data_IF_303732276376
#
_entry.id   IF_303732276376
#
_cell.length_a   1.000
_cell.length_b   1.000
_cell.length_c   1.000
_cell.angle_alpha   90.00
_cell.angle_beta   90.00
_cell.angle_gamma   90.00
#
_symmetry.space_group_name_H-M   'P 1'
#
loop_
_entity.id
_entity.type
_entity.pdbx_description
1 polymer ?
#
# COMPACT_ATOMS: atom_id res chain seq x y z
N UNK A 1 -5.77 -12.42 -62.68
CA UNK A 1 -6.06 -12.64 -60.76
C UNK A 1 -7.57 -12.70 -61.14
N UNK A 2 -8.12 -13.88 -60.83
CA UNK A 2 -9.83 -13.78 -60.79
C UNK A 2 -10.64 -12.92 -59.57
N UNK A 3 -11.40 -12.15 -60.18
CA UNK A 3 -12.10 -11.26 -58.72
C UNK A 3 -12.60 -11.95 -57.79
N UNK A 4 -13.00 -13.50 -57.47
CA UNK A 4 -13.26 -13.75 -56.45
C UNK A 4 -11.37 -13.87 -55.65
N UNK A 5 -10.52 -14.34 -56.04
CA UNK A 5 -9.36 -14.46 -55.32
C UNK A 5 -8.65 -12.77 -54.91
N UNK A 6 -9.38 -11.96 -55.68
CA UNK A 6 -9.36 -10.18 -54.76
C UNK A 6 -10.01 -10.23 -53.89
N UNK A 7 -11.54 -10.40 -53.91
CA UNK A 7 -12.73 -10.11 -52.61
C UNK A 7 -11.82 -11.31 -51.42
N UNK A 8 -11.31 -12.72 -51.61
CA UNK A 8 -10.99 -13.21 -50.57
C UNK A 8 -9.89 -12.52 -49.74
N UNK A 9 -8.68 -12.09 -50.23
CA UNK A 9 -7.50 -11.70 -49.75
C UNK A 9 -8.00 -9.77 -49.55
N UNK A 10 -9.05 -9.54 -50.16
CA UNK A 10 -9.71 -8.24 -48.97
C UNK A 10 -10.33 -8.45 -47.79
N UNK A 11 -11.20 -9.42 -48.20
CA UNK A 11 -11.40 -10.20 -46.49
C UNK A 11 -11.13 -10.54 -45.52
N UNK A 12 -9.77 -11.11 -46.14
CA UNK A 12 -8.44 -11.50 -45.09
C UNK A 12 -7.96 -10.34 -44.59
N UNK A 13 -7.69 -9.70 -45.48
CA UNK A 13 -6.71 -8.35 -45.14
C UNK A 13 -7.84 -7.63 -43.73
N UNK A 14 -9.17 -7.92 -43.88
CA UNK A 14 -10.04 -7.03 -43.11
C UNK A 14 -9.99 -7.45 -42.13
N UNK A 15 -10.11 -8.74 -41.52
CA UNK A 15 -10.31 -9.44 -40.45
C UNK A 15 -9.50 -9.27 -39.92
N UNK A 16 -7.61 -9.59 -40.90
CA UNK A 16 -6.65 -9.20 -40.01
C UNK A 16 -6.20 -7.91 -39.30
N UNK A 17 -6.72 -7.07 -40.05
CA UNK A 17 -6.58 -5.73 -39.35
C UNK A 17 -7.87 -5.51 -38.18
N UNK A 18 -8.75 -6.77 -38.36
CA UNK A 18 -10.13 -6.55 -36.72
C UNK A 18 -9.71 -6.94 -35.73
N UNK A 19 -8.62 -8.21 -36.13
CA UNK A 19 -8.33 -9.43 -35.04
C UNK A 19 -7.20 -8.76 -34.49
N UNK A 20 -6.41 -7.94 -34.83
CA UNK A 20 -5.32 -7.32 -34.73
C UNK A 20 -5.39 -5.97 -33.99
N UNK A 21 -6.18 -5.32 -34.11
CA UNK A 21 -6.63 -4.06 -33.54
C UNK A 21 -7.29 -4.45 -32.39
N UNK A 22 -8.28 -5.09 -32.14
CA UNK A 22 -8.95 -5.45 -30.85
C UNK A 22 -7.94 -6.34 -29.89
N UNK A 23 -7.46 -7.13 -30.45
CA UNK A 23 -7.02 -7.74 -29.47
C UNK A 23 -5.50 -7.17 -29.13
N UNK A 24 -4.67 -6.50 -29.80
CA UNK A 24 -3.96 -5.36 -29.02
C UNK A 24 -4.77 -4.54 -27.84
N UNK A 25 -5.92 -3.93 -28.27
CA UNK A 25 -6.78 -3.37 -27.17
C UNK A 25 -6.92 -4.31 -25.94
N UNK A 26 -7.36 -5.45 -26.62
CA UNK A 26 -8.00 -6.41 -25.34
C UNK A 26 -6.16 -6.98 -24.30
N UNK A 27 -5.20 -6.88 -24.62
CA UNK A 27 -4.23 -7.12 -24.32
C UNK A 27 -3.99 -5.87 -23.52
N UNK A 28 -3.62 -4.55 -23.87
CA UNK A 28 -3.66 -3.42 -23.16
C UNK A 28 -4.55 -3.45 -21.81
N UNK A 29 -6.02 -3.77 -22.62
CA UNK A 29 -6.57 -4.26 -21.14
C UNK A 29 -6.65 -4.52 -19.70
N UNK A 30 -6.23 -5.89 -20.29
CA UNK A 30 -5.75 -7.61 -19.61
C UNK A 30 -4.33 -6.24 -18.70
N UNK A 31 -3.45 -5.75 -19.42
CA UNK A 31 -2.18 -5.49 -19.13
C UNK A 31 -2.60 -4.68 -17.57
N UNK A 32 -3.36 -3.68 -17.57
CA UNK A 32 -3.68 -2.63 -17.23
C UNK A 32 -4.36 -3.12 -16.20
N UNK A 33 -5.63 -4.33 -16.29
CA UNK A 33 -6.31 -4.77 -15.20
C UNK A 33 -5.54 -5.30 -14.22
N UNK A 34 -4.69 -6.13 -14.62
CA UNK A 34 -3.45 -6.81 -13.81
C UNK A 34 -2.74 -6.38 -12.64
N UNK A 35 -2.06 -4.87 -13.25
CA UNK A 35 -1.40 -4.23 -12.75
C UNK A 35 -2.65 -3.10 -11.61
N UNK A 36 -3.67 -2.84 -11.33
CA UNK A 36 -4.37 -1.89 -11.30
C UNK A 36 -4.05 -2.10 -9.70
N UNK A 37 -3.83 -3.74 -9.04
CA UNK A 37 -3.62 -4.06 -7.55
C UNK A 37 -2.25 -3.45 -7.33
N UNK A 38 -1.59 -3.20 -7.83
CA UNK A 38 0.08 -2.70 -7.67
C UNK A 38 -0.27 -1.21 -7.66
N UNK A 39 -1.33 -0.34 -8.67
CA UNK A 39 -1.29 0.66 -7.84
C UNK A 39 -3.24 1.10 -6.49
N UNK A 40 -3.12 -0.03 -6.18
CA UNK A 40 -3.65 -0.09 -5.12
C UNK A 40 -3.34 0.65 -3.51
N UNK A 41 -3.51 1.97 -3.86
CA UNK A 41 -2.86 2.70 -2.53
C UNK A 41 -3.12 2.29 -0.90
N UNK A 42 -4.15 1.54 -1.18
CA UNK A 42 -4.75 0.75 0.07
C UNK A 42 -3.59 -0.72 0.59
N UNK A 43 -3.37 -0.85 0.04
CA UNK A 43 -2.14 -1.92 0.27
C UNK A 43 -0.71 -1.28 0.83
N UNK A 44 -0.65 -2.18 1.81
CA UNK A 44 0.80 -1.12 2.48
C UNK A 44 1.70 -1.86 1.96
N UNK A 45 2.57 -0.88 1.35
CA UNK A 45 4.05 -1.21 1.20
C UNK A 45 4.92 -1.97 1.66
N UNK A 46 5.52 -3.17 1.93
CA UNK A 46 6.29 -4.00 3.00
C UNK A 46 7.85 -2.84 3.21
N UNK A 47 8.60 -2.56 4.60
CA UNK A 47 9.26 -1.46 4.90
C UNK A 47 10.64 -2.36 4.35
N UNK A 48 11.66 -1.64 3.71
CA UNK A 48 12.66 -2.12 3.36
C UNK A 48 13.25 -2.92 4.69
N UNK A 49 14.39 -3.80 4.48
CA UNK A 49 15.19 -4.83 5.90
C UNK A 49 15.98 -3.39 6.40
N UNK A 50 16.49 -2.33 6.12
CA UNK A 50 17.64 -1.13 6.37
C UNK A 50 16.02 -0.81 7.64
N UNK A 51 15.07 -0.07 6.90
CA UNK A 51 14.66 1.00 7.54
C UNK A 51 13.81 0.00 8.59
N UNK A 52 13.46 -1.43 8.85
CA UNK A 52 13.02 -2.15 9.64
C UNK A 52 14.01 -2.19 11.03
N UNK A 53 15.12 -2.79 10.42
CA UNK A 53 16.36 -2.04 11.81
C UNK A 53 16.46 -1.22 12.46
N UNK A 54 16.52 -0.16 10.97
CA UNK A 54 16.50 1.16 11.89
C UNK A 54 15.28 1.61 12.80
N UNK A 55 13.71 1.47 12.47
CA UNK A 55 12.99 1.71 13.54
C UNK A 55 12.74 1.11 14.73
N UNK A 56 13.39 -0.35 14.73
CA UNK A 56 13.53 -1.34 15.81
C UNK A 56 14.36 -0.86 16.72
N UNK A 57 15.58 -0.18 15.96
CA UNK A 57 16.47 0.57 17.07
C UNK A 57 16.38 1.90 17.84
N UNK A 58 16.05 2.12 17.04
CA UNK A 58 15.33 3.89 17.10
C UNK A 58 13.98 3.60 18.27
N UNK A 59 13.19 2.86 18.35
CA UNK A 59 11.94 2.54 19.00
C UNK A 59 12.85 2.19 20.62
N UNK A 60 13.77 1.12 20.38
CA UNK A 60 14.20 0.34 21.57
C UNK A 60 15.19 1.44 22.43
N UNK A 61 15.98 2.38 21.55
CA UNK A 61 16.98 3.73 22.68
C UNK A 61 15.51 4.88 23.21
N UNK A 62 14.70 4.62 22.03
CA UNK A 62 13.71 6.04 23.07
C UNK A 62 12.70 5.36 24.04
N UNK A 63 12.93 4.03 24.50
CA UNK A 63 12.63 3.19 25.56
C UNK A 63 13.10 3.24 26.74
N UNK A 64 14.64 3.51 26.17
CA UNK A 64 15.66 3.56 27.28
C UNK A 64 15.61 4.92 27.96
N UNK A 65 15.50 6.16 27.12
CA UNK A 65 15.14 7.36 27.05
C UNK A 65 14.52 8.12 27.67
N UNK A 66 13.15 7.61 26.99
CA UNK A 66 11.56 8.00 28.11
C UNK A 66 11.29 6.94 28.72
N UNK A 67 10.41 7.75 29.88
CA UNK A 67 9.88 7.09 31.02
C UNK A 67 8.14 6.70 30.41
N UNK A 68 8.20 5.31 29.43
CA UNK A 68 7.01 5.17 28.49
C UNK A 68 5.61 4.99 29.32
N UNK A 69 5.97 4.53 30.57
CA UNK A 69 4.36 4.18 31.83
C UNK A 69 4.14 6.27 31.70
N UNK A 70 4.88 6.72 32.27
CA UNK A 70 4.50 8.16 32.67
C UNK A 70 3.91 8.92 31.12
N UNK A 71 4.60 8.80 30.13
CA UNK A 71 4.13 9.36 28.69
C UNK A 71 2.98 8.44 28.25
N UNK A 72 2.51 7.40 28.32
CA UNK A 72 1.01 6.65 28.30
C UNK A 72 0.12 7.26 29.51
N UNK A 73 0.55 7.04 30.60
CA UNK A 73 -0.68 7.42 31.41
C UNK A 73 -0.75 8.87 31.75
N UNK A 74 -0.31 9.82 30.83
CA UNK A 74 -0.11 11.12 31.17
C UNK A 74 -0.91 11.24 29.48
N UNK A 75 -1.19 11.08 28.82
CA UNK A 75 -1.37 10.68 27.38
C UNK A 75 -0.31 11.88 26.40
N UNK A 76 0.52 11.99 27.26
CA UNK A 76 1.25 13.15 26.29
C UNK A 76 2.49 12.67 24.77
N UNK A 77 2.33 13.54 23.69
CA UNK A 77 2.71 13.28 22.59
C UNK A 77 4.35 13.96 22.80
N UNK A 78 5.37 12.88 22.40
CA UNK A 78 6.71 12.76 22.63
C UNK A 78 7.23 12.47 21.09
N UNK A 79 7.93 12.73 20.84
CA UNK A 79 8.67 12.74 19.33
C UNK A 79 10.37 11.62 19.95
N UNK A 80 10.65 10.99 19.06
CA UNK A 80 12.11 10.61 18.96
C UNK A 80 13.46 11.27 18.84
N UNK A 81 14.39 10.85 19.16
CA UNK A 81 15.33 12.05 18.85
C UNK A 81 15.60 12.44 17.19
N UNK A 82 15.11 11.55 16.18
CA UNK A 82 15.26 12.03 15.26
C UNK A 82 13.72 12.53 14.50
N UNK A 83 12.95 12.58 15.01
CA UNK A 83 11.63 13.69 15.25
C UNK A 83 10.68 12.88 14.56
N UNK A 84 10.53 11.68 15.13
CA UNK A 84 9.04 10.64 14.75
C UNK A 84 8.05 10.79 16.13
N UNK A 85 6.86 10.72 16.09
CA UNK A 85 5.72 10.56 16.68
C UNK A 85 6.23 9.20 17.27
N UNK A 86 6.36 9.16 18.51
CA UNK A 86 6.01 8.03 19.67
C UNK A 86 4.86 7.87 19.60
N UNK A 87 4.22 6.25 19.64
CA UNK A 87 3.04 6.25 19.65
C UNK A 87 3.49 4.77 20.44
N UNK A 88 2.46 4.47 21.71
CA UNK A 88 2.21 3.67 22.73
C UNK A 88 0.84 2.79 22.73
N UNK A 89 0.68 1.63 22.46
CA UNK A 89 -0.62 0.91 23.04
C UNK A 89 -0.07 -0.09 23.83
N UNK A 90 -1.63 -0.26 24.93
CA UNK A 90 -1.81 -0.82 25.68
C UNK A 90 -2.25 -2.19 25.28
N UNK A 91 -1.39 -3.39 25.16
CA UNK A 91 -1.94 -4.67 24.84
C UNK A 91 -2.81 -5.67 25.05
N UNK A 92 -2.93 -4.61 26.19
CA UNK A 92 -4.78 -5.13 27.16
C UNK A 92 -5.87 -4.68 26.84
N UNK A 93 -5.70 -3.28 26.54
CA UNK A 93 -6.98 -2.25 26.71
C UNK A 93 -7.00 -2.22 25.49
N UNK A 94 -6.14 -2.10 24.12
CA UNK A 94 -6.28 -1.13 22.81
C UNK A 94 -5.91 -0.42 22.94
N UNK A 95 -5.85 0.60 23.98
CA UNK A 95 -5.86 2.03 24.01
C UNK A 95 -4.56 2.58 23.50
N UNK A 96 -4.20 3.59 23.10
CA UNK A 96 -3.58 4.62 22.34
C UNK A 96 -3.22 5.56 22.66
N UNK A 97 -1.50 5.93 23.23
CA UNK A 97 -1.67 7.22 23.40
C UNK A 97 -0.11 7.47 22.28
N UNK A 98 -0.09 9.08 22.60
CA UNK A 98 1.26 10.12 22.11
C UNK A 98 0.56 10.36 20.27
N UNK A 99 -0.79 9.88 20.03
CA UNK A 99 -1.32 9.86 18.84
C UNK A 99 -2.03 11.55 18.68
N UNK A 100 -1.84 12.27 17.53
CA UNK A 100 -2.83 13.64 17.10
C UNK A 100 -3.92 13.39 16.83
N UNK A 101 -4.55 14.00 17.62
CA UNK A 101 -6.44 13.24 17.57
C UNK A 101 -6.64 13.43 16.20
N UNK A 102 -6.32 14.18 14.81
CA UNK A 102 -6.68 13.91 13.61
C UNK A 102 -6.27 12.59 12.94
N UNK A 103 -5.02 11.98 13.73
CA UNK A 103 -4.69 10.74 12.74
C UNK A 103 -4.95 9.55 13.60
N UNK A 104 -6.23 10.17 14.77
CA UNK A 104 -6.50 8.64 15.51
C UNK A 104 -7.19 7.32 15.01
N UNK A 105 -7.88 7.80 13.72
CA UNK A 105 -8.84 7.21 12.99
C UNK A 105 -8.19 6.70 12.03
N UNK A 106 -6.94 7.20 11.28
CA UNK A 106 -6.26 6.48 10.45
C UNK A 106 -5.48 5.57 11.49
N UNK A 107 -5.26 5.86 12.25
CA UNK A 107 -4.19 4.75 12.88
C UNK A 107 -5.12 2.97 13.72
N UNK A 108 -6.22 3.81 14.12
CA UNK A 108 -7.19 2.56 14.14
C UNK A 108 -7.64 1.86 13.20
N UNK A 109 -7.95 2.56 12.42
CA UNK A 109 -8.47 1.87 10.94
C UNK A 109 -6.80 0.63 10.34
N UNK A 110 -5.61 1.07 10.43
CA UNK A 110 -4.38 0.25 10.22
C UNK A 110 -4.29 -0.65 11.17
N UNK A 111 -4.33 -0.09 12.58
CA UNK A 111 -4.44 -1.83 13.77
C UNK A 111 -5.82 -2.73 13.35
N UNK A 112 -6.56 -2.04 13.23
CA UNK A 112 -7.97 -3.35 12.88
C UNK A 112 -7.14 -3.94 11.24
N UNK A 113 -6.84 -2.97 10.47
CA UNK A 113 -6.55 -4.36 9.21
C UNK A 113 -5.36 -5.22 9.24
N UNK A 114 -4.17 -4.95 10.34
CA UNK A 114 -3.51 -6.37 10.82
C UNK A 114 -3.63 -7.00 11.30
N UNK A 115 -4.78 -7.07 12.39
CA UNK A 115 -5.34 -7.73 13.01
C UNK A 115 -6.45 -8.66 12.62
N UNK A 116 -6.93 -8.35 11.62
CA UNK A 116 -7.56 -9.35 11.37
C UNK A 116 -7.52 -10.16 9.88
N UNK A 117 -5.84 -9.90 9.46
CA UNK A 117 -5.63 -10.91 8.49
C UNK A 117 -4.64 -12.17 9.16
#
# INVERSE_FOLDING_TARGET
MSNLKKYLEFRKRLAYKLVTSYGLLLILFITIAFNLDKFDARKFSPLSAKDQIFFKNESFETGKSLNLDEVFDRNLSVETPNGFDVILEDKKTGNLSGVNQSNIKALQFFYLSITTD
#
